data_IF_135297968060
#
_entry.id   IF_135297968060
#
_cell.length_a   1.000
_cell.length_b   1.000
_cell.length_c   1.000
_cell.angle_alpha   90.00
_cell.angle_beta   90.00
_cell.angle_gamma   90.00
#
_symmetry.space_group_name_H-M   'P 1'
#
loop_
_entity.id
_entity.type
_entity.pdbx_description
1 polymer ?
#
# COMPACT_ATOMS: atom_id res chain seq x y z
N UNK A 1 -15.58 -3.19 13.45
CA UNK A 1 -14.29 -2.74 13.26
C UNK A 1 -13.43 -2.14 12.42
N UNK A 2 -12.57 -1.52 13.01
CA UNK A 2 -11.20 -0.89 12.41
C UNK A 2 -9.97 -0.59 12.68
N UNK A 3 -9.30 -1.48 12.43
CA UNK A 3 -7.69 -1.07 13.02
C UNK A 3 -6.81 -0.24 12.22
N UNK A 4 -5.57 0.45 12.80
CA UNK A 4 -4.88 0.96 12.17
C UNK A 4 -3.42 -0.09 12.32
N UNK A 5 -2.25 0.93 11.23
CA UNK A 5 -1.40 0.51 11.66
C UNK A 5 -0.46 0.22 12.80
N UNK A 6 -0.64 1.08 13.64
CA UNK A 6 -0.53 1.01 15.40
C UNK A 6 -0.61 -0.38 15.37
N UNK A 7 -2.07 -0.27 15.67
CA UNK A 7 -2.48 -1.56 16.03
C UNK A 7 -2.01 -2.77 16.17
N UNK A 8 -1.69 -2.87 15.11
CA UNK A 8 -1.00 -4.07 14.51
C UNK A 8 0.38 -4.33 14.81
N UNK A 9 1.14 -3.18 14.83
CA UNK A 9 2.91 -3.48 15.27
C UNK A 9 2.64 -3.00 16.87
N UNK A 10 1.93 -2.51 17.52
CA UNK A 10 1.34 -2.94 19.18
C UNK A 10 1.21 -4.29 19.39
N UNK A 11 0.57 -4.96 18.48
CA UNK A 11 0.51 -6.26 18.42
C UNK A 11 1.99 -7.45 18.15
N UNK A 12 2.18 -6.88 17.16
CA UNK A 12 3.24 -7.94 16.77
C UNK A 12 4.89 -7.27 17.82
N UNK A 13 4.57 -6.60 18.29
CA UNK A 13 5.93 -5.88 19.51
C UNK A 13 5.51 -6.90 20.22
N UNK A 14 3.88 -6.83 21.06
CA UNK A 14 3.79 -7.82 22.46
C UNK A 14 4.22 -9.36 21.86
N UNK A 15 3.82 -9.66 20.55
CA UNK A 15 4.28 -11.58 20.05
C UNK A 15 5.63 -11.80 20.25
N UNK A 16 6.38 -10.49 19.46
CA UNK A 16 7.86 -10.49 19.21
C UNK A 16 8.28 -9.14 19.81
N UNK A 17 9.41 -9.47 20.43
CA UNK A 17 10.26 -7.77 20.49
C UNK A 17 10.76 -7.15 19.38
N UNK A 18 10.44 -6.41 18.97
CA UNK A 18 11.00 -6.02 17.54
C UNK A 18 11.66 -4.56 18.09
N UNK A 19 13.46 -4.34 17.71
CA UNK A 19 14.30 -3.39 18.42
C UNK A 19 13.80 -2.24 17.48
N UNK A 20 14.43 -2.20 16.21
CA UNK A 20 14.47 -0.42 15.84
C UNK A 20 12.40 -0.43 15.17
N UNK A 21 11.79 0.38 15.80
CA UNK A 21 10.31 0.22 15.66
C UNK A 21 10.16 0.97 14.38
N UNK A 22 11.00 2.03 14.16
CA UNK A 22 10.88 2.70 12.98
C UNK A 22 11.27 2.28 11.67
N UNK A 23 12.25 1.59 11.54
CA UNK A 23 12.70 0.40 10.54
C UNK A 23 11.61 -0.43 10.33
N UNK A 24 10.92 -0.83 11.68
CA UNK A 24 10.06 -2.20 11.43
C UNK A 24 8.88 -1.70 10.90
N UNK A 25 8.06 -0.51 11.57
CA UNK A 25 7.22 0.19 10.66
C UNK A 25 7.27 -0.33 9.33
N UNK A 26 8.43 0.76 8.72
CA UNK A 26 8.75 1.09 7.15
C UNK A 26 8.56 -1.24 6.44
N UNK A 27 9.19 -1.67 7.30
CA UNK A 27 9.20 -3.20 7.07
C UNK A 27 7.44 -3.82 6.48
N UNK A 28 7.28 -3.58 7.60
CA UNK A 28 5.32 -3.41 7.98
C UNK A 28 4.69 -2.88 6.55
N UNK A 29 4.91 -1.83 6.34
CA UNK A 29 3.77 -0.78 5.49
C UNK A 29 4.39 -1.70 4.07
N UNK A 30 5.99 -1.70 3.44
CA UNK A 30 5.92 -2.26 2.28
C UNK A 30 5.51 -4.21 2.39
N UNK A 31 5.83 -4.42 3.79
CA UNK A 31 5.08 -5.96 3.65
C UNK A 31 3.83 -5.83 3.25
N UNK A 32 2.47 -5.45 3.65
CA UNK A 32 1.40 -4.59 3.31
C UNK A 32 1.29 -4.38 1.99
N UNK A 33 1.64 -3.72 1.35
CA UNK A 33 1.97 -2.93 0.39
C UNK A 33 2.07 -4.03 -0.61
N UNK A 34 3.09 -4.52 -0.44
CA UNK A 34 3.76 -5.37 -2.08
C UNK A 34 3.18 -6.86 -1.88
N UNK A 35 3.13 -7.18 -1.02
CA UNK A 35 2.13 -8.46 -0.49
C UNK A 35 0.57 -9.00 -0.11
N UNK A 36 0.33 -8.26 0.63
CA UNK A 36 -1.12 -7.87 1.20
C UNK A 36 -1.72 -7.58 0.00
N UNK A 37 -2.15 -5.54 -0.03
CA UNK A 37 -2.69 -5.27 -0.46
C UNK A 37 -2.57 -5.39 -2.29
N UNK A 38 -1.85 -5.67 -2.53
CA UNK A 38 -1.57 -6.35 -4.25
C UNK A 38 -2.27 -7.43 -3.98
N UNK A 39 -2.04 -8.18 -3.71
CA UNK A 39 -2.80 -9.44 -3.65
C UNK A 39 -4.40 -9.39 -3.60
N UNK A 40 -4.69 -8.71 -2.29
CA UNK A 40 -6.57 -8.59 -2.19
C UNK A 40 -6.45 -7.67 -3.54
N UNK A 41 -6.29 -6.79 -4.04
CA UNK A 41 -6.58 -6.36 -4.93
C UNK A 41 -6.61 -4.32 -4.48
N UNK A 42 -5.81 -3.67 -5.14
CA UNK A 42 -5.91 -2.22 -4.30
C UNK A 42 -7.22 -1.48 -4.19
N UNK A 43 -7.97 -1.78 -5.05
CA UNK A 43 -9.47 -1.41 -5.58
C UNK A 43 -10.27 -1.96 -4.94
N UNK A 44 -9.76 -2.80 -4.20
CA UNK A 44 -11.07 -3.56 -2.80
C UNK A 44 -10.54 -2.99 -1.79
N UNK A 45 -9.44 -2.17 -1.30
CA UNK A 45 -9.38 -2.08 -0.14
C UNK A 45 -9.18 -0.65 0.00
N UNK A 46 -8.49 0.18 -0.75
CA UNK A 46 -8.26 1.85 -1.38
C UNK A 46 -9.53 2.39 -1.57
N UNK A 47 -9.42 3.71 -1.26
CA UNK A 47 -10.56 4.76 -1.98
C UNK A 47 -9.48 5.19 -3.12
N UNK A 48 -9.73 5.40 -4.37
CA UNK A 48 -9.14 6.09 -5.50
C UNK A 48 -9.25 7.64 -5.40
N UNK A 49 -8.11 8.13 -5.35
CA UNK A 49 -7.60 9.74 -5.77
C UNK A 49 -6.72 10.11 -6.80
N UNK A 50 -7.21 11.39 -7.26
CA UNK A 50 -6.58 11.91 -8.40
C UNK A 50 -5.77 13.36 -7.51
N UNK A 51 -4.69 13.73 -7.76
CA UNK A 51 -4.39 14.95 -6.56
C UNK A 51 -3.25 15.50 -7.39
N UNK A 52 -3.18 16.71 -7.74
CA UNK A 52 -1.86 17.23 -7.77
C UNK A 52 -0.66 17.53 -6.63
N UNK A 53 0.26 16.97 -7.20
CA UNK A 53 1.83 17.04 -6.60
C UNK A 53 2.74 17.76 -6.80
N UNK A 54 3.41 18.47 -6.06
CA UNK A 54 4.17 19.46 -6.66
C UNK A 54 5.78 18.56 -6.32
N UNK A 55 6.59 18.89 -7.33
CA UNK A 55 7.50 17.42 -7.24
C UNK A 55 8.39 18.72 -6.40
N UNK A 56 9.99 18.42 -5.69
CA UNK A 56 10.51 19.06 -4.87
C UNK A 56 11.91 18.65 -6.27
N UNK A 57 12.94 20.02 -5.67
CA UNK A 57 14.22 20.14 -6.68
C UNK A 57 14.74 18.52 -7.09
N UNK A 58 14.83 17.68 -5.99
CA UNK A 58 15.23 16.05 -5.87
C UNK A 58 14.24 15.36 -6.51
N UNK A 59 13.03 15.33 -6.74
CA UNK A 59 12.29 14.77 -7.70
C UNK A 59 11.63 13.68 -6.83
N UNK A 60 11.86 13.48 -5.65
CA UNK A 60 11.29 12.25 -4.55
C UNK A 60 10.00 13.16 -4.03
N UNK A 61 9.34 12.27 -3.76
CA UNK A 61 7.89 12.49 -2.89
C UNK A 61 7.95 11.30 -1.55
N UNK A 62 8.01 11.99 -0.70
CA UNK A 62 7.56 10.64 0.71
C UNK A 62 5.89 10.14 0.41
N UNK A 63 5.99 9.13 0.33
CA UNK A 63 5.00 8.27 0.53
C UNK A 63 4.06 8.47 1.98
N UNK A 64 3.10 9.00 1.91
CA UNK A 64 2.35 8.63 3.45
C UNK A 64 1.98 6.35 3.34
N UNK A 65 2.12 6.45 4.37
CA UNK A 65 1.37 5.03 4.87
C UNK A 65 0.40 4.38 4.03
N UNK A 66 -0.72 5.19 3.75
CA UNK A 66 -1.85 5.01 3.24
C UNK A 66 -1.68 5.12 1.81
N UNK A 67 -0.75 5.14 1.35
CA UNK A 67 -0.72 4.82 -0.14
C UNK A 67 -0.43 3.96 -0.67
N UNK A 68 -1.58 3.03 -1.71
CA UNK A 68 -1.17 1.76 -2.00
C UNK A 68 -0.76 1.63 -3.40
N UNK A 69 -0.67 2.31 -4.23
CA UNK A 69 -0.36 3.13 -5.88
C UNK A 69 -0.06 4.24 -5.72
N UNK A 70 0.13 3.99 -6.78
CA UNK A 70 0.54 5.80 -7.97
C UNK A 70 0.85 5.24 -8.94
N UNK A 71 -0.27 6.05 -9.72
CA UNK A 71 0.02 6.41 -11.61
C UNK A 71 -0.33 7.62 -11.83
N UNK A 72 0.28 7.78 -13.17
CA UNK A 72 0.24 9.21 -13.66
C UNK A 72 -1.32 8.99 -14.22
N UNK A 73 -1.71 10.60 -13.66
CA UNK A 73 -2.85 10.59 -14.36
C UNK A 73 -2.86 12.37 -15.22
N UNK A 74 -1.70 12.97 -15.67
CA UNK A 74 -1.63 14.66 -15.85
C UNK A 74 -2.08 14.65 -17.43
N UNK A 75 -1.79 13.15 -18.46
CA UNK A 75 -2.35 13.30 -19.84
C UNK A 75 -3.32 12.65 -20.27
N UNK A 76 -4.66 12.75 -19.06
CA UNK A 76 -5.87 12.23 -20.26
C UNK A 76 -6.26 10.95 -20.80
N UNK A 77 -5.55 10.04 -19.96
CA UNK A 77 -5.77 8.40 -20.09
C UNK A 77 -4.99 8.05 -21.61
N UNK A 78 -4.40 8.75 -22.27
CA UNK A 78 -3.00 8.27 -23.35
C UNK A 78 -2.85 7.09 -22.54
N UNK A 79 -2.70 5.54 -22.88
CA UNK A 79 -2.22 4.76 -22.44
C UNK A 79 -0.68 4.80 -22.49
N UNK A 80 -0.09 5.47 -21.55
CA UNK A 80 1.42 5.29 -20.46
C UNK A 80 1.29 4.44 -19.78
N UNK A 81 1.14 3.34 -19.62
CA UNK A 81 1.55 2.32 -18.56
C UNK A 81 2.74 3.32 -17.83
N UNK A 82 2.54 3.22 -16.11
CA UNK A 82 3.67 3.83 -15.89
C UNK A 82 4.58 1.85 -15.75
N UNK A 83 5.94 2.47 -15.70
CA UNK A 83 6.03 0.97 -15.28
C UNK A 83 7.34 1.12 -14.05
N UNK A 84 6.73 0.39 -13.16
CA UNK A 84 7.42 0.37 -12.25
C UNK A 84 8.40 -0.63 -12.40
N UNK A 85 10.06 -0.61 -12.15
CA UNK A 85 10.43 -1.13 -12.11
C UNK A 85 12.05 -0.43 -11.97
N UNK A 86 13.34 -1.11 -12.04
CA UNK A 86 14.63 -0.79 -11.64
C UNK A 86 14.87 0.07 -12.91
N UNK A 87 15.94 1.05 -12.45
CA UNK A 87 16.25 2.29 -13.52
C UNK A 87 17.19 1.78 -14.82
N UNK A 88 17.97 0.75 -14.27
CA UNK A 88 18.75 0.50 -15.34
C UNK A 88 17.89 -0.23 -16.61
N UNK A 89 16.23 -0.42 -16.27
CA UNK A 89 15.38 -0.79 -17.23
C UNK A 89 14.47 0.01 -17.88
N UNK A 90 14.96 1.40 -17.36
CA UNK A 90 13.71 2.16 -17.43
C UNK A 90 14.81 3.35 -18.38
N UNK A 91 13.96 3.01 -19.92
CA UNK A 91 14.51 4.08 -20.89
C UNK A 91 13.91 5.29 -20.87
N UNK A 92 14.44 6.42 -21.86
CA UNK A 92 13.64 7.85 -21.48
C UNK A 92 12.68 8.52 -22.39
N UNK A 93 12.08 6.89 -23.07
CA UNK A 93 10.89 7.03 -23.65
C UNK A 93 9.17 6.70 -22.87
N UNK A 94 9.56 6.58 -21.53
CA UNK A 94 8.53 6.99 -20.64
C UNK A 94 8.52 8.19 -19.81
N UNK A 95 7.92 8.88 -20.16
CA UNK A 95 7.58 10.15 -19.58
C UNK A 95 7.41 10.39 -18.28
N UNK A 96 7.03 9.71 -17.62
CA UNK A 96 6.75 8.77 -16.01
C UNK A 96 7.16 7.46 -15.93
N UNK A 97 8.56 7.48 -16.00
CA UNK A 97 9.83 6.54 -14.94
C UNK A 97 9.34 6.91 -14.05
N UNK A 98 8.98 6.21 -12.47
CA UNK A 98 9.23 6.25 -11.18
C UNK A 98 9.86 5.14 -10.69
N UNK A 99 10.41 5.32 -9.94
CA UNK A 99 11.04 4.59 -8.57
C UNK A 99 10.58 4.74 -7.38
N UNK A 100 9.79 3.39 -7.02
CA UNK A 100 9.45 3.42 -5.99
C UNK A 100 10.35 2.22 -4.67
N UNK A 101 10.52 3.37 -3.25
CA UNK A 101 10.92 3.01 -2.64
C UNK A 101 10.40 2.60 -1.43
N UNK A 102 10.64 2.15 0.24
CA UNK A 102 10.16 1.89 1.16
C UNK A 102 9.74 3.51 1.42
N UNK A 103 10.50 4.72 1.68
CA UNK A 103 10.24 6.05 1.92
C UNK A 103 9.44 6.55 0.81
N UNK A 104 9.47 6.21 -0.05
CA UNK A 104 8.84 7.52 -1.42
C UNK A 104 8.65 6.86 -2.99
N UNK A 105 8.82 7.86 -3.61
CA UNK A 105 8.56 7.50 -5.14
C UNK A 105 9.92 8.80 -5.69
N UNK A 106 10.49 8.45 -6.93
CA UNK A 106 11.25 9.41 -7.40
C UNK A 106 11.12 9.36 -8.72
N UNK A 107 10.75 10.31 -9.61
CA UNK A 107 10.35 11.00 -11.35
C UNK A 107 11.96 11.62 -11.05
N UNK A 108 12.85 10.34 -11.84
CA UNK A 108 14.12 10.84 -12.50
C UNK A 108 14.18 11.61 -13.42
N UNK A 109 13.18 11.56 -14.33
CA UNK A 109 13.43 12.00 -15.28
C UNK A 109 12.24 13.29 -15.85
N UNK A 110 11.25 13.37 -14.47
CA UNK A 110 10.57 14.51 -14.61
C UNK A 110 10.87 15.89 -14.56
N UNK A 111 10.54 16.45 -15.42
CA UNK A 111 11.34 18.22 -15.76
C UNK A 111 10.23 18.93 -15.53
N UNK A 112 8.82 18.72 -14.92
CA UNK A 112 7.23 19.74 -15.07
C UNK A 112 7.65 20.27 -13.61
N UNK A 113 6.90 21.26 -13.15
CA UNK A 113 6.68 21.77 -12.09
C UNK A 113 5.68 21.35 -10.70
N UNK A 114 4.65 20.30 -11.74
CA UNK A 114 3.46 19.92 -11.10
C UNK A 114 3.31 18.43 -11.81
N UNK A 115 2.83 17.72 -10.96
CA UNK A 115 2.41 16.36 -11.38
C UNK A 115 1.02 16.09 -11.23
N UNK A 116 0.02 15.55 -12.06
CA UNK A 116 -1.44 14.95 -11.45
C UNK A 116 -0.72 12.86 -11.20
N UNK A 117 -1.39 12.96 -10.08
CA UNK A 117 -0.74 11.46 -9.67
C UNK A 117 -2.39 10.81 -9.17
N UNK A 118 -2.52 9.57 -9.63
CA UNK A 118 -4.16 9.08 -9.44
C UNK A 118 -3.80 7.56 -9.27
N UNK A 119 -4.19 7.13 -8.03
CA UNK A 119 -4.40 5.61 -7.19
C UNK A 119 -5.26 5.47 -6.55
N UNK A 120 -4.92 4.55 -5.68
CA UNK A 120 -5.49 3.98 -4.23
C UNK A 120 -4.56 4.24 -3.01
N UNK A 121 -5.85 4.63 -2.18
CA UNK A 121 -5.18 5.06 -0.67
C UNK A 121 -6.12 4.40 0.63
N UNK A 122 -5.75 4.07 1.17
CA UNK A 122 -6.67 3.63 2.14
C UNK A 122 -7.58 4.93 2.81
N UNK A 123 -8.24 4.59 3.55
CA UNK A 123 -9.14 5.73 4.36
C UNK A 123 -8.14 5.78 5.88
N UNK A 124 -7.91 7.25 6.43
CA UNK A 124 -7.42 7.42 7.57
C UNK A 124 -8.70 7.88 8.58
N UNK A 125 -8.24 8.07 9.57
CA UNK A 125 -8.68 8.19 11.06
C UNK A 125 -8.73 9.74 11.55
N UNK A 126 -8.97 10.68 11.66
CA UNK A 126 -8.72 11.69 12.67
C UNK A 126 -7.77 12.53 13.11
N UNK A 127 -6.50 10.74 13.00
CA UNK A 127 -5.11 11.66 13.50
C UNK A 127 -4.00 10.62 12.31
N UNK A 128 -4.96 10.94 11.09
CA UNK A 128 -4.18 10.54 9.70
C UNK A 128 -3.83 9.52 9.42
N UNK A 129 -4.34 8.69 10.57
CA UNK A 129 -4.06 7.23 10.53
C UNK A 129 -4.58 5.85 9.31
N UNK A 130 -3.51 5.52 8.73
CA UNK A 130 -4.40 4.29 8.04
C UNK A 130 -5.04 3.04 8.25
N UNK A 131 -6.28 3.23 7.86
CA UNK A 131 -7.41 2.54 8.56
C UNK A 131 -7.27 1.03 7.85
N UNK A 132 -7.11 -0.37 8.62
CA UNK A 132 -6.90 -1.29 8.15
C UNK A 132 -8.39 -2.24 8.03
N UNK A 133 -8.85 -2.67 6.74
CA UNK A 133 -10.06 -3.67 7.36
C UNK A 133 -10.23 -4.00 7.90
N UNK A 134 -11.19 -5.30 8.89
CA UNK A 134 -11.17 -5.66 9.63
C UNK A 134 -11.00 -7.04 9.23
N UNK A 135 -11.65 -7.48 7.92
CA UNK A 135 -11.35 -8.78 6.88
C UNK A 135 -10.05 -8.86 6.31
N UNK A 136 -9.24 -7.98 6.45
CA UNK A 136 -7.80 -7.79 6.18
C UNK A 136 -6.69 -7.93 7.58
N UNK A 137 -7.03 -7.76 8.66
CA UNK A 137 -6.52 -7.52 10.03
C UNK A 137 -5.93 -8.78 10.17
N UNK A 138 -6.52 -10.21 9.94
CA UNK A 138 -5.46 -11.69 10.11
C UNK A 138 -4.37 -11.98 9.44
N UNK A 139 -4.82 -11.62 7.53
CA UNK A 139 -3.57 -11.33 7.13
C UNK A 139 -2.61 -10.88 6.90
N UNK A 140 -3.13 -9.58 7.43
CA UNK A 140 -1.51 -8.66 7.95
C UNK A 140 -1.06 -9.60 8.97
N UNK A 141 -1.38 -9.19 10.11
CA UNK A 141 -0.70 -9.98 11.28
C UNK A 141 0.10 -11.31 10.59
N UNK A 142 -0.76 -12.04 10.17
CA UNK A 142 0.37 -13.59 9.92
C UNK A 142 1.43 -13.09 8.99
N UNK A 143 1.21 -12.52 7.79
CA UNK A 143 2.16 -12.07 6.97
C UNK A 143 2.85 -11.32 7.35
N UNK A 144 2.77 -10.22 8.33
CA UNK A 144 3.88 -9.60 9.17
C UNK A 144 4.97 -10.05 10.13
N UNK A 145 4.02 -10.86 11.22
CA UNK A 145 4.81 -12.05 11.84
C UNK A 145 5.56 -13.07 11.04
N UNK A 146 5.24 -13.76 10.25
CA UNK A 146 6.24 -14.42 9.51
C UNK A 146 7.28 -13.55 8.66
N UNK A 147 7.36 -12.37 8.66
CA UNK A 147 8.78 -12.03 7.69
C UNK A 147 9.47 -11.44 8.81
N UNK A 148 8.81 -10.80 10.19
CA UNK A 148 9.72 -10.67 11.62
C UNK A 148 10.58 -12.14 11.74
N UNK A 149 9.85 -12.96 12.09
CA UNK A 149 10.39 -14.64 13.00
C UNK A 149 11.45 -14.70 11.29
N UNK A 150 10.69 -14.71 10.42
CA UNK A 150 12.36 -15.14 9.03
C UNK A 150 13.75 -13.98 8.98
N UNK A 151 13.58 -12.73 9.55
CA UNK A 151 14.81 -12.16 10.00
C UNK A 151 15.44 -12.61 11.74
N UNK A 152 14.80 -13.08 12.20
CA UNK A 152 15.20 -13.94 13.48
C UNK A 152 15.46 -15.29 13.89
N UNK A 153 16.15 -16.07 13.07
CA UNK A 153 16.32 -17.34 12.71
C UNK A 153 16.34 -18.32 14.32
N UNK A 154 16.95 -17.49 15.58
CA UNK A 154 17.14 -17.83 16.36
C UNK A 154 15.53 -18.07 17.48
N UNK A 155 14.90 -17.23 17.16
CA UNK A 155 13.39 -17.26 17.97
C UNK A 155 12.78 -18.76 17.84
N UNK A 156 12.04 -18.73 19.19
CA UNK A 156 11.84 -20.21 19.59
C UNK A 156 10.53 -20.42 18.40
N UNK A 157 9.90 -19.64 18.37
CA UNK A 157 8.72 -19.59 16.92
C UNK A 157 9.19 -19.31 15.17
N UNK A 158 10.15 -19.61 14.77
CA UNK A 158 11.30 -19.47 13.74
C UNK A 158 10.56 -20.39 13.08
N UNK A 159 10.43 -21.90 13.40
CA UNK A 159 9.53 -22.94 12.71
C UNK A 159 8.27 -22.45 11.95
N UNK A 160 7.58 -21.59 12.83
CA UNK A 160 5.99 -21.59 12.48
C UNK A 160 5.44 -20.32 11.42
N UNK A 161 6.97 -19.87 10.80
CA UNK A 161 7.27 -19.21 9.46
C UNK A 161 6.39 -19.61 8.12
N UNK A 162 6.06 -20.94 8.11
CA UNK A 162 5.80 -21.27 6.72
C UNK A 162 4.25 -22.16 6.72
N UNK A 163 3.90 -22.03 8.49
CA UNK A 163 2.63 -22.10 8.97
C UNK A 163 1.57 -20.74 8.58
N UNK A 164 2.67 -19.56 8.84
CA UNK A 164 1.94 -18.17 9.52
C UNK A 164 1.51 -18.15 7.96
N UNK A 165 2.83 -18.02 6.63
CA UNK A 165 2.60 -17.81 5.44
C UNK A 165 0.95 -18.16 5.10
N UNK A 166 1.25 -19.42 5.29
CA UNK A 166 -0.10 -20.40 4.45
C UNK A 166 -1.80 -20.03 5.56
N UNK A 167 -1.09 -19.81 6.34
CA UNK A 167 -2.53 -18.66 6.76
C UNK A 167 -2.81 -17.93 6.17
N UNK A 168 -1.66 -16.69 6.05
CA UNK A 168 -2.09 -15.41 5.41
C UNK A 168 -2.88 -15.48 4.14
N UNK A 169 -2.08 -16.26 3.33
CA UNK A 169 -2.94 -16.72 2.31
C UNK A 169 -4.18 -17.22 2.40
N UNK A 170 -4.54 -17.85 3.27
CA UNK A 170 -5.52 -18.42 3.13
C UNK A 170 -6.99 -17.11 3.75
N UNK A 171 -6.07 -16.06 4.52
CA UNK A 171 -6.75 -15.42 5.31
C UNK A 171 -6.76 -13.97 3.85
N UNK A 172 -6.45 -14.06 2.86
CA UNK A 172 -6.28 -13.10 1.61
C UNK A 172 -7.22 -13.91 0.89
N UNK A 173 -7.38 -15.03 0.71
CA UNK A 173 -8.57 -15.38 -0.43
C UNK A 173 -9.90 -14.89 0.43
N UNK A 174 -10.20 -14.84 1.96
CA UNK A 174 -11.64 -14.45 2.71
C UNK A 174 -11.84 -13.32 2.42
N UNK A 175 -10.13 -12.40 2.40
CA UNK A 175 -10.42 -10.53 2.52
C UNK A 175 -10.76 -10.42 0.95
N UNK A 176 -10.34 -10.97 0.46
CA UNK A 176 -11.18 -10.64 -1.45
C UNK A 176 -12.57 -11.21 -1.84
N UNK A 177 -12.89 -12.15 -1.12
CA UNK A 177 -14.06 -12.35 -1.06
C UNK A 177 -15.42 -11.99 -0.02
N UNK A 178 -14.66 -11.13 1.14
CA UNK A 178 -15.21 -10.26 1.69
C UNK A 178 -15.52 -8.87 1.45
N UNK A 179 -14.95 -8.39 0.34
CA UNK A 179 -14.75 -6.88 0.11
C UNK A 179 -14.90 -6.91 -1.25
N UNK A 180 -15.41 -8.23 -2.10
CA UNK A 180 -16.28 -7.49 -3.21
C UNK A 180 -17.75 -7.06 -2.92
N UNK A 181 -18.38 -7.84 -2.08
CA UNK A 181 -19.82 -6.71 -1.66
C UNK A 181 -19.68 -5.83 -1.24
N UNK A 182 -18.59 -4.95 -0.31
CA UNK A 182 -19.07 -3.69 0.01
C UNK A 182 -18.22 -3.06 -1.03
N UNK A 183 -17.49 -3.50 -1.99
CA UNK A 183 -16.79 -2.58 -2.82
C UNK A 183 -17.57 -2.21 -3.46
N UNK A 184 -18.92 -2.80 -4.08
CA UNK A 184 -19.92 -2.80 -5.10
C UNK A 184 -21.23 -1.70 -4.47
N UNK A 185 -21.21 -1.81 -2.98
CA UNK A 185 -21.95 -0.56 -2.28
C UNK A 185 -21.38 0.70 -2.19
N UNK A 186 -20.20 1.01 -1.94
CA UNK A 186 -19.52 2.28 -1.83
C UNK A 186 -19.31 2.96 -3.06
N UNK A 187 -19.04 2.09 -4.50
CA UNK A 187 -18.73 2.53 -5.65
C UNK A 187 -20.13 3.19 -5.89
N UNK A 188 -21.50 2.54 -5.88
CA UNK A 188 -22.72 3.19 -6.10
C UNK A 188 -22.76 4.62 -5.08
N UNK A 189 -22.41 4.81 -4.35
CA UNK A 189 -22.77 5.72 -3.47
C UNK A 189 -21.66 6.91 -3.77
N UNK A 190 -20.63 6.36 -4.13
CA UNK A 190 -19.17 7.31 -4.90
C UNK A 190 -20.22 7.76 -6.22
N UNK A 191 -20.39 7.03 -6.81
CA UNK A 191 -21.20 7.58 -8.58
C UNK A 191 -22.08 8.46 -8.55
N UNK A 192 -23.33 7.91 -7.06
CA UNK A 192 -24.19 9.62 -6.96
C UNK A 192 -23.75 10.70 -6.36
N UNK A 193 -22.56 10.96 -5.68
CA UNK A 193 -21.99 11.59 -5.39
C UNK A 193 -21.13 12.85 -6.43
N UNK A 194 -20.76 12.24 -7.52
CA UNK A 194 -20.02 12.40 -8.72
C UNK A 194 -21.23 12.75 -9.40
N UNK A 195 -21.86 12.06 -9.64
CA UNK A 195 -22.95 12.31 -10.85
C UNK A 195 -24.04 13.52 -10.66
N UNK A 196 -23.57 14.54 -10.39
CA UNK A 196 -23.87 15.98 -10.43
C UNK A 196 -22.48 17.01 -11.04
N UNK A 197 -21.99 17.26 -12.16
CA UNK A 197 -21.13 18.14 -13.10
C UNK A 197 -20.95 17.82 -14.24
N UNK A 198 -22.07 16.77 -15.21
CA UNK A 198 -22.37 17.56 -16.51
C UNK A 198 -23.30 18.41 -17.14
#
# INVERSE_FOLDING_TARGET
>A
MTYTIDDLLDQLQQDVSVGDVQAFRVRVINTLRTRLWRRIGYERVGVRFVEPVNLPTNRRIELADSILTITDASLNGADWTAVEGPTDQLGPLHVLTMQRDPYGVTFPYFTGAALYVRGYRLQTDADEQALIPEACFPAAYDLCLAEVLGTQPQHPRFGERSSLQRSADTWIGRARAALTPRGEAADRTIRRYIGYHE
#
